data_IF_645493559135
#
_entry.id   IF_645493559135
#
_cell.length_a   1.000
_cell.length_b   1.000
_cell.length_c   1.000
_cell.angle_alpha   90.00
_cell.angle_beta   90.00
_cell.angle_gamma   90.00
#
_symmetry.space_group_name_H-M   'P 1'
#
loop_
_entity.id
_entity.type
_entity.pdbx_description
1 polymer ?
#
# COMPACT_ATOMS: atom_id res chain seq x y z
N UNK A 1 47.93 -62.83 26.70
CA UNK A 1 46.97 -62.43 25.73
C UNK A 1 46.14 -61.33 26.31
N UNK A 2 46.01 -60.31 26.09
CA UNK A 2 44.57 -59.20 26.50
C UNK A 2 43.91 -59.32 25.38
N UNK A 3 42.58 -59.09 26.41
CA UNK A 3 41.54 -58.58 24.48
C UNK A 3 41.23 -57.34 24.54
N UNK A 4 41.00 -56.98 23.29
CA UNK A 4 41.04 -55.66 22.57
C UNK A 4 39.80 -55.21 22.54
N UNK A 5 40.18 -53.79 23.08
CA UNK A 5 38.65 -52.99 23.00
C UNK A 5 37.71 -53.02 22.15
N UNK A 6 36.98 -52.76 21.58
CA UNK A 6 36.06 -52.38 20.22
C UNK A 6 35.85 -50.63 20.15
N UNK A 7 35.68 -49.80 19.66
CA UNK A 7 35.65 -48.37 19.39
C UNK A 7 34.01 -48.47 19.48
N UNK A 8 33.60 -48.03 20.14
CA UNK A 8 32.11 -47.36 20.39
C UNK A 8 31.76 -46.79 19.07
N UNK A 9 30.30 -46.28 19.03
CA UNK A 9 30.10 -45.23 17.95
C UNK A 9 30.53 -43.47 18.54
N UNK A 10 31.10 -43.01 17.58
CA UNK A 10 31.75 -41.90 17.49
C UNK A 10 30.06 -40.54 17.69
N UNK A 11 30.34 -39.96 18.49
CA UNK A 11 29.07 -39.03 18.98
C UNK A 11 29.48 -37.45 17.97
N UNK A 12 28.43 -38.29 16.81
CA UNK A 12 28.60 -36.81 15.71
C UNK A 12 27.99 -35.79 16.71
N UNK A 13 28.71 -34.35 16.70
CA UNK A 13 28.44 -33.32 17.17
C UNK A 13 27.70 -32.56 16.21
N UNK A 14 26.43 -32.61 15.86
CA UNK A 14 25.40 -31.74 14.30
C UNK A 14 26.44 -30.44 14.56
N UNK A 15 26.69 -30.12 13.21
CA UNK A 15 26.84 -28.51 12.73
C UNK A 15 26.23 -27.38 13.13
N UNK A 16 25.21 -27.48 14.04
CA UNK A 16 23.71 -26.58 14.19
C UNK A 16 24.35 -25.83 15.17
N UNK A 17 25.52 -25.79 15.48
CA UNK A 17 26.21 -24.32 16.66
C UNK A 17 27.32 -23.13 16.50
N UNK A 18 27.63 -22.85 15.16
CA UNK A 18 27.68 -22.19 14.50
C UNK A 18 27.23 -20.88 13.61
N UNK A 19 26.30 -20.93 13.27
CA UNK A 19 25.76 -20.61 11.98
C UNK A 19 24.49 -19.68 13.30
N UNK A 20 24.53 -19.24 14.52
CA UNK A 20 23.03 -18.26 15.20
C UNK A 20 23.39 -17.05 15.40
N UNK A 21 24.44 -16.55 14.86
CA UNK A 21 24.77 -14.73 14.35
C UNK A 21 23.54 -13.98 14.32
N UNK A 22 23.15 -14.39 13.40
CA UNK A 22 21.73 -13.79 12.95
C UNK A 22 20.66 -13.03 13.77
N UNK A 23 20.48 -13.91 14.61
CA UNK A 23 19.22 -13.72 16.20
C UNK A 23 19.62 -13.59 17.08
N UNK A 24 20.35 -12.19 17.84
CA UNK A 24 20.32 -11.69 18.93
C UNK A 24 19.44 -10.03 19.71
N UNK A 25 18.81 -10.15 20.62
CA UNK A 25 18.39 -9.25 21.17
C UNK A 25 19.06 -7.99 21.18
N UNK A 26 18.54 -6.97 20.36
CA UNK A 26 18.88 -5.62 20.65
C UNK A 26 18.85 -5.33 22.07
N UNK A 27 20.08 -5.41 22.82
CA UNK A 27 20.30 -4.35 23.89
C UNK A 27 21.23 -2.79 23.19
N UNK A 28 21.16 -1.99 23.73
CA UNK A 28 21.04 -0.47 22.94
C UNK A 28 22.18 -0.28 23.33
N UNK A 29 22.74 0.96 22.77
CA UNK A 29 23.32 2.11 23.21
C UNK A 29 22.30 3.57 22.10
N UNK A 30 22.23 4.23 23.33
CA UNK A 30 21.99 5.56 22.77
C UNK A 30 23.01 6.62 22.54
N UNK A 31 22.63 7.96 22.44
CA UNK A 31 23.26 9.26 21.82
C UNK A 31 23.88 8.92 19.89
N UNK A 32 23.83 9.66 19.20
CA UNK A 32 24.12 11.29 19.50
C UNK A 32 23.46 11.95 18.88
N UNK A 33 22.97 13.33 19.08
CA UNK A 33 22.42 14.72 19.01
C UNK A 33 22.47 15.37 17.48
N UNK A 34 20.90 15.78 17.68
CA UNK A 34 20.69 17.67 17.54
C UNK A 34 21.78 18.04 16.86
N UNK A 35 21.54 18.77 15.70
CA UNK A 35 21.34 20.05 14.92
C UNK A 35 21.30 20.08 13.35
N UNK A 36 20.29 21.00 13.08
CA UNK A 36 20.82 22.30 12.63
C UNK A 36 19.33 22.85 12.09
N UNK A 37 18.83 24.10 13.22
CA UNK A 37 18.17 24.98 12.64
C UNK A 37 18.43 26.53 11.96
N UNK A 38 17.91 27.11 11.44
CA UNK A 38 17.96 28.77 11.77
C UNK A 38 19.42 29.15 11.32
N UNK A 39 19.35 29.82 10.14
CA UNK A 39 19.93 30.89 9.75
C UNK A 39 18.90 32.09 8.46
N UNK A 40 17.90 32.10 8.97
CA UNK A 40 17.61 34.12 9.10
C UNK A 40 18.12 34.69 7.65
N UNK A 41 16.93 34.95 7.66
CA UNK A 41 16.87 36.31 6.71
C UNK A 41 17.97 37.48 6.16
N UNK A 42 18.22 37.72 5.23
CA UNK A 42 17.69 39.09 4.45
C UNK A 42 18.20 39.24 3.57
N UNK A 43 17.46 40.27 2.05
CA UNK A 43 17.99 40.63 0.84
C UNK A 43 16.81 40.62 0.02
N UNK A 44 16.25 42.09 0.14
CA UNK A 44 15.67 43.18 -0.66
C UNK A 44 15.31 42.96 -1.94
N UNK A 45 14.20 43.33 -2.34
CA UNK A 45 13.39 44.50 -3.24
C UNK A 45 13.53 44.00 -4.77
N UNK A 46 12.46 44.23 -5.25
CA UNK A 46 12.61 44.67 -6.87
C UNK A 46 12.36 43.44 -7.67
N UNK A 47 11.04 43.06 -8.39
CA UNK A 47 10.73 44.19 -9.19
C UNK A 47 8.94 43.43 -9.12
N UNK A 48 8.48 44.94 -9.00
CA UNK A 48 6.37 44.57 -9.50
C UNK A 48 6.69 45.18 -10.81
N UNK A 49 6.74 43.78 -11.33
CA UNK A 49 6.29 43.98 -12.71
C UNK A 49 5.12 44.08 -12.72
N UNK A 50 4.22 45.10 -13.51
CA UNK A 50 2.57 44.89 -13.56
C UNK A 50 2.13 43.96 -13.99
N UNK A 51 1.32 42.83 -13.51
CA UNK A 51 0.77 41.91 -13.63
C UNK A 51 -0.66 42.80 -13.34
N UNK A 52 -1.49 43.27 -15.08
CA UNK A 52 -2.90 43.32 -14.85
C UNK A 52 -3.34 42.30 -14.37
N UNK A 53 -3.94 42.94 -13.40
CA UNK A 53 -5.21 41.95 -12.69
C UNK A 53 -6.26 42.05 -13.94
N UNK A 54 -6.57 41.01 -14.90
CA UNK A 54 -8.10 40.66 -15.52
C UNK A 54 -8.42 40.92 -14.73
N UNK A 55 -9.39 41.46 -14.50
CA UNK A 55 -11.07 42.02 -14.05
C UNK A 55 -11.43 40.25 -14.84
N UNK A 56 -11.88 39.75 -13.46
CA UNK A 56 -12.77 37.88 -13.65
C UNK A 56 -14.28 38.99 -15.00
N UNK A 57 -13.93 38.23 -16.32
CA UNK A 57 -15.12 37.99 -17.06
C UNK A 57 -16.40 37.67 -16.57
N UNK A 58 -17.45 38.98 -15.82
CA UNK A 58 -18.33 38.05 -15.21
C UNK A 58 -19.57 37.23 -16.52
N UNK A 59 -19.81 37.80 -17.22
CA UNK A 59 -20.44 37.39 -18.41
C UNK A 59 -20.40 36.25 -19.17
N UNK A 60 -18.66 35.84 -19.33
CA UNK A 60 -17.92 34.54 -19.52
C UNK A 60 -17.91 33.40 -18.38
N UNK A 61 -18.13 33.42 -16.87
CA UNK A 61 -18.65 33.08 -16.32
C UNK A 61 -20.07 32.69 -15.97
N UNK A 62 -20.55 32.93 -15.92
CA UNK A 62 -21.86 33.08 -16.32
C UNK A 62 -22.52 31.83 -17.40
N UNK A 63 -22.23 32.28 -18.79
CA UNK A 63 -22.18 31.34 -19.45
C UNK A 63 -21.55 29.83 -18.94
N UNK A 64 -20.45 29.85 -18.90
CA UNK A 64 -19.85 28.57 -18.79
C UNK A 64 -20.98 27.71 -17.21
N UNK A 65 -21.08 28.45 -16.38
CA UNK A 65 -21.95 27.98 -15.38
C UNK A 65 -23.20 27.45 -15.61
N UNK A 66 -23.76 28.10 -16.38
CA UNK A 66 -24.73 27.51 -17.66
C UNK A 66 -24.99 26.28 -18.20
N UNK A 67 -23.85 26.19 -19.05
CA UNK A 67 -23.30 25.17 -19.62
C UNK A 67 -23.44 23.74 -19.09
N UNK A 68 -22.64 24.46 -17.92
CA UNK A 68 -21.89 22.93 -16.74
C UNK A 68 -23.10 22.44 -15.93
N UNK A 69 -24.10 23.36 -15.76
CA UNK A 69 -25.69 22.75 -15.07
C UNK A 69 -26.41 22.33 -16.15
N UNK A 70 -26.44 22.60 -17.59
CA UNK A 70 -27.00 21.54 -18.95
C UNK A 70 -26.34 20.76 -18.99
N UNK A 71 -25.52 20.34 -18.85
CA UNK A 71 -24.58 19.30 -19.25
C UNK A 71 -24.61 18.05 -17.87
N UNK A 72 -24.75 18.82 -16.78
CA UNK A 72 -24.77 17.85 -15.34
C UNK A 72 -26.48 17.36 -15.23
N UNK A 73 -27.71 18.43 -15.78
CA UNK A 73 -28.87 17.55 -15.86
C UNK A 73 -29.14 16.46 -17.23
N UNK A 74 -28.32 16.65 -18.69
CA UNK A 74 -28.45 16.00 -19.53
C UNK A 74 -27.94 14.41 -19.07
N UNK A 75 -26.65 14.98 -17.91
CA UNK A 75 -26.03 13.41 -17.65
C UNK A 75 -27.01 12.39 -16.69
N UNK A 76 -27.54 13.02 -15.48
CA UNK A 76 -28.49 12.54 -14.15
C UNK A 76 -29.91 12.10 -15.14
N UNK A 77 -30.40 12.55 -16.07
CA UNK A 77 -31.36 12.46 -16.92
C UNK A 77 -31.49 11.03 -17.53
N UNK A 78 -30.23 11.14 -18.39
CA UNK A 78 -29.39 10.15 -19.61
C UNK A 78 -29.32 8.98 -17.97
N UNK A 79 -29.08 8.71 -17.26
CA UNK A 79 -28.60 7.92 -16.25
C UNK A 79 -29.68 7.45 -15.59
N UNK A 80 -30.74 8.49 -15.29
CA UNK A 80 -32.02 8.07 -14.59
C UNK A 80 -33.20 6.98 -15.49
N UNK A 81 -33.08 7.01 -16.98
CA UNK A 81 -33.47 6.50 -18.14
C UNK A 81 -33.58 4.72 -17.54
N UNK A 82 -32.28 4.53 -17.20
CA UNK A 82 -32.58 2.34 -17.07
C UNK A 82 -32.06 2.34 -18.25
N UNK A 83 -31.75 2.92 -19.18
CA UNK A 83 -31.84 2.19 -20.77
C UNK A 83 -29.75 2.20 -20.90
N UNK A 84 -29.96 1.17 -21.02
CA UNK A 84 -28.14 0.42 -21.17
C UNK A 84 -27.32 1.61 -22.10
N UNK A 85 -27.75 1.94 -23.01
CA UNK A 85 -27.13 2.62 -24.88
C UNK A 85 -26.82 3.96 -23.98
N UNK A 86 -28.48 5.36 -23.36
CA UNK A 86 -28.17 5.84 -22.39
C UNK A 86 -27.02 5.93 -21.37
N UNK A 87 -27.13 5.04 -21.03
CA UNK A 87 -26.45 4.93 -19.71
C UNK A 87 -24.68 4.94 -19.98
N UNK A 88 -24.35 4.09 -21.19
CA UNK A 88 -23.27 3.89 -21.70
C UNK A 88 -22.82 5.58 -22.59
N UNK A 89 -23.58 6.00 -22.90
CA UNK A 89 -23.43 7.11 -23.54
C UNK A 89 -23.07 8.65 -22.49
N UNK A 90 -24.20 8.15 -21.57
CA UNK A 90 -23.96 9.57 -20.41
C UNK A 90 -22.48 8.74 -19.74
N UNK A 91 -21.97 7.82 -19.54
CA UNK A 91 -20.71 7.76 -18.56
C UNK A 91 -18.92 7.43 -19.50
N UNK A 92 -19.53 7.39 -21.03
CA UNK A 92 -18.15 7.62 -21.72
C UNK A 92 -18.37 8.98 -22.53
N UNK A 93 -19.28 9.90 -23.00
CA UNK A 93 -18.84 10.94 -23.32
C UNK A 93 -19.44 12.23 -22.44
N UNK A 94 -20.90 12.40 -21.86
CA UNK A 94 -20.66 13.29 -20.69
C UNK A 94 -20.04 13.18 -19.39
N UNK A 95 -19.68 12.69 -18.90
CA UNK A 95 -19.22 12.26 -17.61
C UNK A 95 -17.98 12.47 -18.10
N UNK A 96 -16.87 12.74 -18.72
CA UNK A 96 -15.27 12.83 -18.90
C UNK A 96 -15.73 14.15 -19.59
N UNK A 97 -16.24 14.89 -19.94
CA UNK A 97 -16.72 16.49 -20.48
C UNK A 97 -16.64 17.22 -19.27
N UNK A 98 -17.79 16.23 -18.81
CA UNK A 98 -17.71 17.34 -17.47
C UNK A 98 -16.82 17.55 -16.30
N UNK A 99 -15.98 16.37 -15.83
CA UNK A 99 -15.41 15.75 -15.47
C UNK A 99 -13.97 16.98 -16.17
N UNK A 100 -13.81 17.09 -17.13
CA UNK A 100 -12.85 18.29 -17.84
C UNK A 100 -12.35 19.24 -17.27
N UNK A 101 -14.38 20.18 -17.49
CA UNK A 101 -14.52 21.39 -17.33
C UNK A 101 -14.76 21.53 -15.81
N UNK A 102 -15.33 20.95 -14.67
CA UNK A 102 -15.70 20.89 -13.58
C UNK A 102 -15.65 20.14 -13.09
N UNK A 103 -15.01 19.32 -12.32
CA UNK A 103 -15.03 17.76 -11.65
C UNK A 103 -15.91 18.16 -10.16
N UNK A 104 -16.10 19.23 -9.75
CA UNK A 104 -16.69 19.78 -8.27
C UNK A 104 -18.10 19.69 -8.96
N UNK A 105 -18.52 20.16 -10.20
CA UNK A 105 -20.65 19.74 -10.46
C UNK A 105 -20.42 18.28 -10.75
N UNK A 106 -19.17 17.65 -11.38
CA UNK A 106 -19.62 16.11 -11.70
C UNK A 106 -19.62 15.44 -10.16
N UNK A 107 -18.94 15.75 -9.16
CA UNK A 107 -19.04 15.52 -7.66
C UNK A 107 -20.44 15.69 -6.74
N UNK A 108 -20.60 16.78 -7.41
CA UNK A 108 -22.00 17.00 -6.41
C UNK A 108 -23.15 16.49 -7.22
N UNK A 109 -22.86 16.37 -8.73
CA UNK A 109 -24.21 15.26 -9.60
C UNK A 109 -23.85 13.86 -9.34
N UNK A 110 -23.01 12.92 -8.68
CA UNK A 110 -22.56 11.92 -8.11
C UNK A 110 -23.46 11.85 -6.99
N UNK A 111 -22.83 12.50 -6.14
CA UNK A 111 -24.00 12.72 -4.68
C UNK A 111 -25.21 12.76 -4.76
N UNK A 112 -25.72 13.29 -5.66
CA UNK A 112 -27.20 13.01 -5.81
C UNK A 112 -28.23 12.40 -6.95
N UNK A 113 -27.22 11.22 -6.79
CA UNK A 113 -27.76 9.97 -7.85
C UNK A 113 -28.44 9.41 -7.17
N UNK A 114 -29.83 8.72 -7.58
CA UNK A 114 -30.03 7.59 -7.10
C UNK A 114 -29.01 6.19 -6.94
N UNK A 115 -29.01 5.56 -5.73
CA UNK A 115 -28.38 4.20 -6.41
C UNK A 115 -28.24 3.50 -7.27
N UNK A 116 -29.35 3.10 -7.82
CA UNK A 116 -29.68 2.18 -8.98
C UNK A 116 -29.51 3.52 -9.98
N UNK A 117 -29.21 4.05 -10.30
CA UNK A 117 -28.76 4.59 -11.10
C UNK A 117 -27.22 5.21 -11.70
N UNK A 118 -26.46 4.10 -11.47
CA UNK A 118 -24.94 3.53 -11.17
C UNK A 118 -23.95 4.98 -10.34
N UNK A 119 -24.83 5.58 -9.16
CA UNK A 119 -23.89 5.98 -8.46
C UNK A 119 -22.21 5.90 -8.07
N UNK A 120 -22.51 4.62 -7.82
CA UNK A 120 -20.98 4.06 -7.00
C UNK A 120 -20.51 3.87 -8.04
N UNK A 121 -20.62 3.89 -9.65
CA UNK A 121 -19.57 4.00 -10.92
C UNK A 121 -18.75 5.48 -11.34
N UNK A 122 -20.08 6.17 -11.07
CA UNK A 122 -19.73 7.52 -11.35
C UNK A 122 -19.19 8.26 -10.22
N UNK A 123 -19.44 7.94 -8.81
CA UNK A 123 -18.20 8.12 -7.58
C UNK A 123 -16.55 7.86 -7.65
N UNK A 124 -16.89 6.47 -8.46
CA UNK A 124 -15.44 6.05 -8.37
C UNK A 124 -15.10 6.90 -9.62
N UNK A 125 -15.68 6.85 -10.56
CA UNK A 125 -14.74 7.43 -11.86
C UNK A 125 -14.45 9.33 -11.79
N UNK A 126 -15.12 9.37 -11.15
CA UNK A 126 -14.72 11.31 -10.20
C UNK A 126 -13.76 11.40 -9.21
N UNK A 127 -13.96 10.21 -8.46
CA UNK A 127 -12.67 9.77 -7.20
C UNK A 127 -11.04 9.23 -8.00
N UNK A 128 -11.17 8.39 -8.99
CA UNK A 128 -10.29 8.49 -9.70
C UNK A 128 -9.23 9.85 -10.74
N UNK A 129 -10.55 9.98 -11.56
CA UNK A 129 -10.12 11.11 -11.96
C UNK A 129 -9.99 12.69 -11.43
N UNK A 130 -10.52 12.90 -10.35
CA UNK A 130 -10.12 13.83 -9.45
C UNK A 130 -8.84 13.72 -8.76
N UNK A 131 -8.47 12.34 -7.89
CA UNK A 131 -6.92 12.03 -7.58
C UNK A 131 -5.70 12.02 -8.58
N UNK A 132 -6.05 12.05 -9.88
CA UNK A 132 -4.99 12.49 -10.97
C UNK A 132 -4.57 13.50 -10.70
N UNK A 133 -5.87 15.16 -10.98
CA UNK A 133 -5.62 16.13 -10.76
C UNK A 133 -5.58 16.93 -9.58
N UNK A 134 -5.59 16.55 -8.00
CA UNK A 134 -5.90 17.33 -7.00
C UNK A 134 -6.14 16.12 -6.29
N UNK A 135 -4.79 14.97 -6.00
CA UNK A 135 -5.60 14.03 -5.05
C UNK A 135 -5.74 14.49 -3.44
N UNK A 136 -5.58 15.74 -2.86
CA UNK A 136 -5.56 16.30 -1.04
C UNK A 136 -7.34 16.45 -1.72
N UNK A 137 -7.66 16.85 -2.97
CA UNK A 137 -8.84 17.71 -2.64
C UNK A 137 -9.99 16.43 -2.99
N UNK A 138 -9.53 15.30 -3.66
CA UNK A 138 -10.11 14.26 -4.24
C UNK A 138 -10.31 13.54 -2.79
N UNK A 139 -9.72 13.44 -1.77
CA UNK A 139 -9.58 12.66 -0.49
C UNK A 139 -10.39 13.16 0.33
N UNK A 140 -10.35 14.48 0.48
CA UNK A 140 -11.36 15.67 1.24
C UNK A 140 -12.82 14.96 0.62
N UNK A 141 -13.04 15.12 -0.87
CA UNK A 141 -14.60 15.00 -1.10
C UNK A 141 -14.90 13.70 -0.51
N UNK A 142 -13.95 12.50 -0.64
CA UNK A 142 -14.51 11.33 -0.29
C UNK A 142 -14.65 11.03 0.59
N UNK A 143 -14.11 11.83 1.99
CA UNK A 143 -14.18 11.66 3.46
C UNK A 143 -15.67 12.32 3.65
N UNK A 144 -16.16 12.91 3.03
CA UNK A 144 -17.54 14.06 2.92
C UNK A 144 -18.80 12.99 3.05
N UNK A 145 -18.61 12.48 1.84
CA UNK A 145 -19.57 11.34 1.22
C UNK A 145 -20.60 11.24 2.52
N UNK A 146 -21.91 11.54 3.09
CA UNK A 146 -22.66 10.65 4.45
C UNK A 146 -22.58 9.44 5.13
N UNK A 147 -22.84 8.67 3.58
CA UNK A 147 -22.72 7.33 3.60
C UNK A 147 -21.42 6.81 4.10
N UNK A 148 -21.14 5.80 4.90
CA UNK A 148 -19.95 5.97 5.64
C UNK A 148 -19.26 4.46 4.69
N UNK A 149 -20.32 3.06 4.35
CA UNK A 149 -19.34 2.43 3.17
C UNK A 149 -19.27 3.14 1.73
N UNK A 150 -19.35 4.39 1.50
CA UNK A 150 -19.35 4.40 0.06
C UNK A 150 -18.40 5.53 0.08
N UNK A 151 -18.44 6.58 1.44
CA UNK A 151 -17.37 6.97 1.56
C UNK A 151 -15.53 6.37 1.81
N UNK A 152 -15.46 5.24 2.17
CA UNK A 152 -14.70 4.21 2.50
C UNK A 152 -14.16 3.33 0.78
N UNK A 153 -15.37 3.44 0.54
CA UNK A 153 -15.17 2.63 -1.19
C UNK A 153 -14.37 3.98 -2.11
N UNK A 154 -15.06 5.16 -2.09
CA UNK A 154 -14.29 6.42 -3.03
C UNK A 154 -13.49 6.47 -2.26
N UNK A 155 -13.04 6.73 -0.92
CA UNK A 155 -11.62 6.58 -0.56
C UNK A 155 -10.41 6.14 -0.98
N UNK A 156 -11.05 4.60 -0.96
CA UNK A 156 -10.17 3.47 -1.32
C UNK A 156 -9.63 3.96 -2.48
N UNK A 157 -10.31 4.18 -3.48
CA UNK A 157 -10.60 4.24 -5.07
C UNK A 157 -9.62 5.44 -5.36
N UNK A 158 -9.87 6.44 -5.26
CA UNK A 158 -9.18 7.59 -5.34
C UNK A 158 -7.73 7.88 -4.51
N UNK A 159 -7.29 6.73 -2.86
CA UNK A 159 -6.18 6.54 -2.28
C UNK A 159 -5.31 5.44 -3.75
N UNK A 160 -5.48 4.52 -4.16
CA UNK A 160 -5.12 3.39 -5.45
C UNK A 160 -5.02 4.58 -6.49
N UNK A 161 -5.71 5.46 -6.75
CA UNK A 161 -5.63 6.31 -7.97
C UNK A 161 -4.41 7.16 -7.86
N UNK A 162 -4.26 7.77 -6.44
CA UNK A 162 -2.72 8.15 -6.28
C UNK A 162 -1.46 7.40 -6.18
N UNK A 163 -1.65 6.10 -5.96
CA UNK A 163 -0.29 5.39 -5.51
C UNK A 163 -0.09 4.87 -6.41
N UNK A 164 -0.79 4.87 -7.95
CA UNK A 164 -0.09 4.34 -9.44
C UNK A 164 1.54 5.71 -9.51
N UNK A 165 0.76 6.85 -9.30
CA UNK A 165 1.69 7.65 -9.86
C UNK A 165 2.81 7.70 -8.48
N UNK A 166 2.22 8.14 -7.06
CA UNK A 166 3.07 8.39 -6.08
C UNK A 166 2.71 7.38 -4.98
N UNK A 167 3.05 6.71 -4.71
CA UNK A 167 2.71 5.52 -3.72
C UNK A 167 3.04 6.20 -2.39
N UNK A 168 4.04 7.46 -1.84
CA UNK A 168 4.61 7.95 -0.98
C UNK A 168 3.15 9.01 -0.45
N UNK A 169 3.19 9.71 -1.49
CA UNK A 169 1.77 10.85 -1.47
C UNK A 169 0.92 9.77 -1.10
N UNK A 170 0.21 8.61 -1.18
CA UNK A 170 -0.95 7.97 -1.15
C UNK A 170 -0.99 7.48 0.47
N UNK A 171 0.39 7.16 0.27
CA UNK A 171 0.40 7.04 2.18
C UNK A 171 -0.15 7.81 2.89
N UNK A 172 0.48 9.25 2.80
CA UNK A 172 0.51 10.41 3.92
C UNK A 172 -1.17 10.81 3.57
N UNK A 173 -2.01 10.39 2.78
CA UNK A 173 -3.50 10.67 2.29
C UNK A 173 -3.86 9.68 3.12
N UNK A 174 -3.69 8.50 2.89
CA UNK A 174 -4.33 7.15 3.47
C UNK A 174 -4.30 7.83 5.22
N UNK A 175 -3.11 8.52 6.06
CA UNK A 175 -3.12 8.56 7.06
C UNK A 175 -3.29 7.42 8.37
N UNK A 176 -4.25 7.60 8.98
CA UNK A 176 -4.72 6.41 10.41
C UNK A 176 -5.41 4.73 9.77
N UNK A 177 -5.76 5.22 8.44
CA UNK A 177 -6.67 4.39 7.98
C UNK A 177 -5.82 2.94 7.13
N UNK A 178 -5.57 1.96 8.47
CA UNK A 178 -4.54 0.88 8.11
C UNK A 178 -5.05 -0.03 6.91
N UNK A 179 -6.45 -0.74 6.53
CA UNK A 179 -6.72 -1.61 5.26
C UNK A 179 -6.15 -0.35 4.06
N UNK A 180 -6.12 0.74 4.04
CA UNK A 180 -5.55 0.93 2.72
C UNK A 180 -4.04 1.46 2.67
N UNK A 181 -3.39 2.25 3.86
CA UNK A 181 -2.06 2.09 4.33
C UNK A 181 -1.35 0.59 3.54
N UNK A 182 -1.73 -0.54 4.18
CA UNK A 182 -1.23 -2.23 3.68
C UNK A 182 -1.47 -2.05 2.16
N UNK A 183 -2.52 -1.78 1.59
CA UNK A 183 -2.48 -1.97 0.43
C UNK A 183 -1.81 -0.92 -0.69
N UNK A 184 -1.69 0.07 -0.17
CA UNK A 184 -0.35 1.46 -0.90
C UNK A 184 0.92 0.56 -0.50
N UNK A 185 0.56 0.54 0.42
CA UNK A 185 2.33 -0.60 0.72
C UNK A 185 2.43 -1.60 -0.11
N UNK A 186 1.63 -2.21 -0.31
CA UNK A 186 2.21 -3.37 -1.37
C UNK A 186 2.46 -2.87 -2.67
N UNK A 187 1.57 -1.97 -3.34
CA UNK A 187 1.65 -0.97 -4.48
C UNK A 187 3.03 -0.99 -4.10
N UNK A 188 4.06 0.22 -3.35
CA UNK A 188 5.00 0.77 -3.09
C UNK A 188 5.92 -0.40 -3.12
N UNK A 189 5.97 -1.42 -2.34
CA UNK A 189 6.67 -2.32 -2.49
C UNK A 189 7.47 -3.34 -3.89
N UNK A 190 5.93 -3.11 -4.58
CA UNK A 190 6.21 -3.77 -5.82
C UNK A 190 7.19 -2.51 -6.88
N UNK A 191 6.88 -1.35 -6.78
CA UNK A 191 7.53 -0.68 -7.50
C UNK A 191 8.76 -0.24 -7.43
N UNK A 192 8.83 0.51 -5.90
CA UNK A 192 10.45 0.53 -5.21
C UNK A 192 10.52 -0.17 -3.34
N UNK A 193 10.96 -1.32 -3.19
CA UNK A 193 10.81 -1.19 -2.32
C UNK A 193 11.86 -1.13 -1.13
N UNK A 194 13.21 -0.23 -1.02
CA UNK A 194 13.94 0.56 -0.58
C UNK A 194 12.54 1.74 -0.61
N UNK A 195 12.36 2.39 -1.38
CA UNK A 195 11.30 3.42 -0.62
C UNK A 195 9.96 3.13 0.00
N UNK A 196 9.41 1.97 0.34
CA UNK A 196 8.67 1.01 1.16
C UNK A 196 9.41 0.80 2.19
N UNK A 197 10.62 0.08 2.50
CA UNK A 197 11.72 0.41 4.00
C UNK A 197 11.74 1.49 4.70
N UNK A 198 11.95 2.25 3.51
CA UNK A 198 12.33 3.67 3.98
C UNK A 198 11.45 4.48 4.74
N UNK A 199 10.24 4.11 4.05
CA UNK A 199 9.04 4.94 4.67
C UNK A 199 8.48 4.18 6.17
N UNK A 200 8.84 2.59 6.22
CA UNK A 200 8.35 1.30 7.45
C UNK A 200 9.34 2.07 8.58
N UNK A 201 10.17 2.26 8.12
CA UNK A 201 11.91 2.68 8.83
C UNK A 201 11.40 4.26 9.99
N UNK A 202 10.68 4.99 9.33
CA UNK A 202 10.34 6.17 10.02
C UNK A 202 9.38 5.89 10.62
N UNK A 203 8.19 5.12 10.99
CA UNK A 203 7.49 5.09 11.61
C UNK A 203 7.88 5.07 13.11
N UNK A 204 7.23 5.93 13.95
CA UNK A 204 7.11 5.92 15.52
C UNK A 204 6.43 5.15 16.23
N UNK A 205 5.23 4.92 15.58
CA UNK A 205 4.85 3.64 16.25
C UNK A 205 4.99 2.64 15.72
N UNK A 206 5.28 1.35 16.87
CA UNK A 206 5.86 -0.01 16.47
C UNK A 206 5.04 -0.77 15.55
N UNK A 207 3.91 -1.13 16.35
CA UNK A 207 3.12 -1.74 15.57
C UNK A 207 2.58 -1.45 13.96
N UNK A 208 2.76 -0.70 13.37
CA UNK A 208 2.69 0.49 11.82
C UNK A 208 3.85 -0.18 11.40
N UNK A 209 5.15 0.35 12.35
CA UNK A 209 6.14 -0.33 11.60
C UNK A 209 6.64 -1.81 11.53
N UNK A 210 6.13 -2.63 12.27
CA UNK A 210 6.49 -3.83 12.23
C UNK A 210 5.29 -4.67 10.83
N UNK A 211 4.32 -3.97 11.25
CA UNK A 211 3.30 -4.24 10.10
C UNK A 211 3.62 -3.90 8.93
N UNK A 212 3.80 -3.15 8.42
CA UNK A 212 4.74 -2.30 7.09
C UNK A 212 5.37 -3.22 6.77
N UNK A 213 7.11 -4.11 7.65
CA UNK A 213 8.01 -4.38 7.49
C UNK A 213 7.65 -6.23 6.91
N UNK A 214 6.28 -6.34 7.69
CA UNK A 214 5.52 -7.82 7.32
C UNK A 214 4.76 -7.86 6.22
N UNK A 215 4.10 -6.68 5.67
CA UNK A 215 3.59 -6.52 4.57
C UNK A 215 4.78 -6.73 3.32
N UNK A 216 5.60 -5.93 3.12
CA UNK A 216 6.61 -5.90 2.50
C UNK A 216 7.36 -7.05 2.08
N UNK A 217 7.92 -7.85 3.56
CA UNK A 217 7.92 -9.57 3.07
C UNK A 217 7.28 -9.95 2.32
N UNK A 218 5.85 -10.15 2.59
CA UNK A 218 5.00 -10.85 2.16
C UNK A 218 5.06 -10.74 0.56
N UNK A 219 4.77 -9.06 -0.15
CA UNK A 219 4.94 -8.38 -1.15
C UNK A 219 6.34 -9.01 -1.75
N UNK A 220 7.44 -9.40 -1.43
CA UNK A 220 8.58 -9.65 -1.84
C UNK A 220 8.71 -11.42 -1.78
N UNK A 221 7.89 -11.84 -1.56
CA UNK A 221 7.99 -13.18 -0.97
C UNK A 221 7.85 -14.48 -2.42
N UNK A 222 7.02 -13.94 -3.39
CA UNK A 222 7.24 -14.34 -4.59
C UNK A 222 7.89 -14.19 -5.65
N UNK A 223 8.44 -12.72 -5.88
CA UNK A 223 10.04 -12.59 -6.47
C UNK A 223 11.31 -12.51 -6.21
N UNK A 224 11.19 -12.48 -5.00
CA UNK A 224 12.44 -12.34 -3.83
C UNK A 224 12.61 -12.80 -2.13
N UNK A 225 12.19 -14.50 -2.02
CA UNK A 225 12.17 -15.15 -1.10
C UNK A 225 13.25 -14.65 -0.14
N UNK A 226 14.33 -14.80 -0.71
CA UNK A 226 15.52 -14.62 0.16
C UNK A 226 15.09 -13.55 1.11
N UNK A 227 15.05 -12.55 0.17
CA UNK A 227 15.06 -11.12 1.15
C UNK A 227 14.05 -11.17 1.85
N UNK A 228 13.15 -11.86 1.19
CA UNK A 228 11.70 -11.43 2.38
C UNK A 228 12.05 -12.25 3.64
N UNK A 229 12.32 -13.45 3.61
CA UNK A 229 12.84 -14.17 4.63
C UNK A 229 14.72 -13.18 5.57
N UNK A 230 14.94 -12.82 4.56
CA UNK A 230 16.08 -11.66 5.44
C UNK A 230 15.29 -10.64 6.31
N UNK A 231 14.39 -10.12 5.76
CA UNK A 231 13.86 -8.52 6.16
C UNK A 231 12.47 -9.22 7.42
N UNK A 232 12.37 -10.45 7.50
CA UNK A 232 11.29 -11.01 8.48
C UNK A 232 12.77 -11.54 9.72
N UNK A 233 13.76 -11.24 9.52
CA UNK A 233 14.70 -11.95 10.59
C UNK A 233 15.26 -10.84 11.18
N UNK A 234 15.59 -9.68 10.52
CA UNK A 234 16.28 -8.70 10.67
C UNK A 234 15.19 -7.15 10.87
N UNK A 235 13.86 -7.61 10.68
CA UNK A 235 13.29 -6.48 11.28
C UNK A 235 12.11 -6.42 12.11
N UNK A 236 11.28 -7.86 12.01
CA UNK A 236 10.36 -7.91 13.01
C UNK A 236 10.65 -8.82 14.13
N UNK A 237 10.71 -7.96 15.71
CA UNK A 237 10.60 -8.56 16.80
C UNK A 237 10.13 -10.13 16.90
N UNK A 238 10.52 -10.95 17.78
CA UNK A 238 10.59 -12.31 18.05
C UNK A 238 8.85 -12.00 18.68
N UNK A 239 8.27 -12.68 17.82
CA UNK A 239 6.58 -12.82 18.46
C UNK A 239 5.39 -13.39 17.18
N UNK A 240 4.33 -13.69 17.55
CA UNK A 240 3.65 -14.13 16.54
C UNK A 240 3.52 -13.31 15.36
N UNK A 241 3.74 -12.19 15.10
CA UNK A 241 3.69 -11.56 13.93
C UNK A 241 4.86 -11.56 13.15
N UNK A 242 6.25 -12.01 13.70
CA UNK A 242 7.50 -13.14 13.28
C UNK A 242 7.25 -13.99 12.51
N UNK A 243 6.56 -14.87 13.57
CA UNK A 243 6.36 -16.08 13.25
C UNK A 243 5.18 -16.60 12.17
N UNK A 244 4.16 -15.92 11.95
CA UNK A 244 2.84 -15.62 10.96
C UNK A 244 3.65 -15.30 9.63
N UNK A 245 4.48 -14.27 9.98
CA UNK A 245 5.39 -13.78 8.09
C UNK A 245 6.55 -14.65 7.68
N UNK A 246 6.88 -15.45 8.44
CA UNK A 246 7.96 -16.47 8.23
C UNK A 246 7.30 -18.00 7.48
N UNK A 247 6.64 -18.21 8.16
CA UNK A 247 5.33 -18.98 8.10
C UNK A 247 4.94 -18.87 6.37
N UNK A 248 4.46 -17.89 6.46
CA UNK A 248 4.25 -17.28 4.83
C UNK A 248 4.67 -17.08 3.70
N UNK A 249 6.03 -16.74 4.22
CA UNK A 249 7.33 -16.36 3.03
C UNK A 249 7.86 -17.50 3.02
N UNK A 250 7.39 -18.71 3.42
CA UNK A 250 8.03 -19.91 3.58
C UNK A 250 6.93 -20.84 2.82
N UNK A 251 5.80 -20.34 2.75
CA UNK A 251 5.15 -20.93 1.84
C UNK A 251 5.26 -20.69 0.51
N UNK A 252 5.26 -19.39 0.02
CA UNK A 252 5.95 -18.85 -1.01
C UNK A 252 6.98 -19.30 -1.68
N UNK A 253 8.19 -19.86 -0.83
CA UNK A 253 9.22 -19.93 -1.30
C UNK A 253 9.40 -21.27 -1.77
N UNK A 254 8.70 -22.43 -0.92
CA UNK A 254 8.33 -23.56 -1.06
C UNK A 254 7.76 -23.94 -2.65
N UNK A 255 7.22 -22.70 -2.95
CA UNK A 255 6.65 -23.08 -4.73
C UNK A 255 7.43 -22.90 -5.62
N UNK A 256 8.78 -21.93 -5.42
CA UNK A 256 9.65 -21.35 -6.20
C UNK A 256 10.85 -22.53 -6.25
N UNK A 257 11.07 -22.48 -4.85
CA UNK A 257 12.22 -23.70 -4.53
C UNK A 257 12.13 -24.30 -3.08
N UNK A 258 11.69 -25.32 -3.40
CA UNK A 258 11.31 -26.36 -1.80
C UNK A 258 12.88 -26.52 -1.44
N UNK A 259 13.65 -26.43 -2.20
CA UNK A 259 15.15 -26.87 -1.58
C UNK A 259 15.94 -25.92 -0.67
N UNK A 260 15.46 -24.54 -1.10
CA UNK A 260 16.09 -23.15 -0.44
C UNK A 260 15.17 -23.26 0.68
N UNK A 261 13.73 -23.24 1.20
CA UNK A 261 13.07 -22.92 1.40
C UNK A 261 13.55 -24.21 2.53
N UNK A 262 13.52 -25.67 2.49
CA UNK A 262 14.06 -25.95 3.33
C UNK A 262 15.61 -26.03 4.08
N UNK A 263 16.38 -25.36 3.36
CA UNK A 263 17.89 -24.89 4.17
C UNK A 263 17.30 -23.44 4.79
N UNK A 264 16.28 -22.21 4.35
CA UNK A 264 15.85 -21.33 5.67
C UNK A 264 15.24 -21.88 7.16
N UNK A 265 14.25 -23.41 6.82
CA UNK A 265 14.00 -23.88 7.90
C UNK A 265 15.07 -24.54 8.81
N UNK A 266 15.99 -24.80 8.53
CA UNK A 266 17.58 -25.36 9.19
C UNK A 266 18.05 -24.21 10.18
N UNK A 267 17.90 -23.20 9.83
CA UNK A 267 18.19 -22.29 10.54
C UNK A 267 16.96 -21.13 11.55
N UNK A 268 16.17 -21.84 11.63
CA UNK A 268 14.98 -21.36 12.63
C UNK A 268 15.38 -22.06 13.82
N UNK A 269 15.41 -21.25 15.21
CA UNK A 269 15.50 -21.43 16.68
C UNK A 269 14.72 -22.99 16.70
N UNK A 270 14.76 -23.46 18.09
CA UNK A 270 14.36 -24.64 18.58
C UNK A 270 13.23 -24.26 19.09
N UNK A 271 11.86 -24.34 18.97
CA UNK A 271 10.78 -23.91 19.25
C UNK A 271 9.14 -24.22 18.60
N UNK A 272 8.37 -23.66 18.79
CA UNK A 272 7.08 -24.15 18.07
C UNK A 272 6.62 -23.55 16.10
N UNK A 273 7.86 -22.01 15.85
CA UNK A 273 8.25 -21.94 15.01
C UNK A 273 8.80 -22.92 13.71
N UNK A 274 9.72 -23.52 14.40
CA UNK A 274 10.62 -24.85 13.99
C UNK A 274 9.47 -25.90 13.48
N UNK A 275 8.60 -26.58 14.62
CA UNK A 275 7.92 -27.18 14.74
C UNK A 275 6.84 -27.55 13.25
N UNK A 276 6.31 -25.85 13.49
CA UNK A 276 5.46 -25.89 12.12
C UNK A 276 6.17 -25.99 11.40
N UNK A 277 7.34 -25.16 10.98
CA UNK A 277 7.47 -25.22 9.53
C UNK A 277 7.65 -26.32 8.64
N UNK A 278 8.66 -27.16 10.07
CA UNK A 278 8.97 -28.81 9.49
C UNK A 278 7.53 -29.76 8.56
N UNK A 279 6.51 -29.46 9.69
CA UNK A 279 5.39 -29.88 9.38
C UNK A 279 4.99 -28.90 7.76
N UNK A 280 4.85 -28.10 7.64
CA UNK A 280 4.65 -27.33 6.66
C UNK A 280 5.43 -27.66 5.13
N UNK A 281 6.50 -28.41 5.62
CA UNK A 281 7.74 -28.96 4.52
C UNK A 281 7.30 -30.35 4.15
N UNK A 282 6.93 -31.18 5.54
CA UNK A 282 6.21 -32.78 5.50
C UNK A 282 5.05 -32.34 4.26
N UNK A 283 4.10 -31.89 4.65
CA UNK A 283 2.79 -31.63 4.11
C UNK A 283 2.80 -31.51 2.28
N UNK A 284 3.83 -30.24 2.28
CA UNK A 284 4.04 -30.04 1.02
C UNK A 284 4.48 -31.18 -0.16
N UNK A 285 5.24 -32.18 0.19
CA UNK A 285 6.24 -33.64 -0.28
C UNK A 285 4.87 -34.48 -0.19
N UNK A 286 3.98 -34.47 0.65
CA UNK A 286 2.81 -35.65 0.33
C UNK A 286 1.84 -35.51 -0.88
N UNK A 287 1.75 -33.78 -1.16
CA UNK A 287 1.02 -33.29 -2.50
C UNK A 287 1.62 -32.83 -3.22
N UNK A 288 2.49 -33.08 -3.92
CA UNK A 288 3.41 -32.37 -4.93
C UNK A 288 2.28 -31.79 -6.08
N UNK A 289 2.18 -30.21 -6.30
CA UNK A 289 1.20 -29.29 -7.39
C UNK A 289 1.77 -30.17 -8.57
N UNK A 290 0.91 -31.08 -8.93
CA UNK A 290 0.71 -31.06 -10.44
C UNK A 290 0.39 -30.60 -11.41
N UNK A 291 1.39 -29.53 -12.45
CA UNK A 291 0.89 -28.63 -13.57
C UNK A 291 0.07 -29.27 -14.45
#
# INVERSE_FOLDING_TARGET
MKPIPTPGPHSRRSPRTLLSLWWKPATGVAAILLAYSLLAATALRSSRSGRSVQRPDPVGKSQRDRRDGDLSRQLASALASGKAHDTQRALRSLLPDLMDRDIVAASRLAENLEPWASREQVLFQVAREWAIRDPAAAVTWARQIPDTAESDSVLQQACISVAQSDPLQALELAGNHDSLRNLILNVLARKDPDAALGWAGKQTDAGIRDSAYAQIALGQAESSPEEAARLVAERLPPGPLQDSTALAVLHQWMRRDPEAARAWVEIFPDGSLLMRAESELSGANAYPVTE
#
